data_IF_632170347731
#
_entry.id   IF_632170347731
#
_cell.length_a   1.000
_cell.length_b   1.000
_cell.length_c   1.000
_cell.angle_alpha   90.00
_cell.angle_beta   90.00
_cell.angle_gamma   90.00
#
_symmetry.space_group_name_H-M   'P 1'
#
loop_
_entity.id
_entity.type
_entity.pdbx_description
1 polymer ?
#
# COMPACT_ATOMS: atom_id res chain seq x y z
N UNK A 1 -16.32 -4.62 -24.82
CA UNK A 1 -16.01 -4.24 -23.73
C UNK A 1 -13.79 -4.53 -24.19
N UNK A 2 -13.18 -3.60 -24.37
CA UNK A 2 -11.51 -3.54 -24.33
C UNK A 2 -11.18 -3.52 -22.55
N UNK A 3 -10.04 -4.14 -23.27
CA UNK A 3 -9.08 -4.47 -21.01
C UNK A 3 -8.15 -3.56 -21.04
N UNK A 4 -8.07 -2.71 -20.11
CA UNK A 4 -7.15 -1.64 -20.37
C UNK A 4 -6.12 -2.48 -19.39
N UNK A 5 -5.75 -3.40 -20.08
CA UNK A 5 -4.62 -4.75 -19.36
C UNK A 5 -3.14 -3.58 -18.53
N UNK A 6 -2.77 -3.08 -19.45
CA UNK A 6 -1.35 -2.61 -19.39
C UNK A 6 -1.11 -1.16 -18.84
N UNK A 7 -2.42 -0.44 -18.88
CA UNK A 7 -2.40 0.93 -18.36
C UNK A 7 -2.94 0.95 -16.73
N UNK A 8 -3.32 -0.39 -15.93
CA UNK A 8 -3.81 -0.48 -15.08
C UNK A 8 -1.96 -0.97 -13.97
N UNK A 9 -1.49 -1.81 -14.70
CA UNK A 9 -0.71 -2.45 -14.34
C UNK A 9 0.75 -1.26 -14.49
N UNK A 10 1.17 0.13 -14.70
CA UNK A 10 1.88 0.60 -14.47
C UNK A 10 1.72 1.48 -13.39
N UNK A 11 0.42 1.77 -13.10
CA UNK A 11 -0.18 2.43 -11.85
C UNK A 11 -0.21 1.48 -10.85
N UNK A 12 -0.19 0.32 -10.72
CA UNK A 12 -0.04 -0.41 -9.71
C UNK A 12 1.12 -0.74 -9.18
N UNK A 13 2.27 -1.09 -10.20
CA UNK A 13 3.55 -1.32 -9.94
C UNK A 13 4.48 0.07 -9.33
N UNK A 14 3.94 1.20 -9.68
CA UNK A 14 5.00 2.70 -9.29
C UNK A 14 4.16 2.69 -7.90
N UNK A 15 2.49 3.00 -7.77
CA UNK A 15 1.84 2.88 -6.57
C UNK A 15 2.67 2.27 -5.74
N UNK A 16 2.41 1.23 -5.67
CA UNK A 16 2.99 -0.06 -4.51
C UNK A 16 4.50 0.22 -4.21
N UNK A 17 5.16 0.05 -5.14
CA UNK A 17 6.80 0.28 -5.15
C UNK A 17 7.14 2.29 -4.38
N UNK A 18 6.53 2.73 -5.11
CA UNK A 18 7.66 4.25 -4.26
C UNK A 18 6.69 4.17 -2.62
N UNK A 19 5.46 4.29 -2.65
CA UNK A 19 4.99 4.00 -1.26
C UNK A 19 5.44 2.86 -0.05
N UNK A 20 5.59 1.74 -1.03
CA UNK A 20 6.35 0.63 0.12
C UNK A 20 8.04 1.18 0.07
N UNK A 21 8.75 1.98 -0.28
CA UNK A 21 9.89 2.37 -0.21
C UNK A 21 9.77 3.40 0.79
N UNK A 22 8.94 3.78 0.77
CA UNK A 22 8.97 5.33 1.86
C UNK A 22 8.52 4.77 3.06
N UNK A 23 7.64 4.00 3.16
CA UNK A 23 6.78 3.17 4.33
C UNK A 23 8.13 1.87 5.20
N UNK A 24 8.68 1.54 3.92
CA UNK A 24 9.53 0.96 4.85
C UNK A 24 11.05 1.03 5.29
N UNK A 25 11.17 2.42 4.93
CA UNK A 25 12.39 3.64 5.50
C UNK A 25 11.92 3.83 6.84
N UNK A 26 10.35 4.08 6.81
CA UNK A 26 10.13 4.14 8.57
C UNK A 26 9.77 3.55 9.02
N UNK A 27 9.59 2.03 8.64
CA UNK A 27 9.58 0.78 9.09
C UNK A 27 11.47 0.48 9.62
N UNK A 28 12.19 0.32 8.91
CA UNK A 28 13.31 0.09 9.29
C UNK A 28 13.87 1.18 10.48
N UNK A 29 13.42 2.26 10.09
CA UNK A 29 14.17 3.79 11.26
C UNK A 29 13.13 3.44 12.55
N UNK A 30 12.32 2.87 12.39
CA UNK A 30 11.47 2.00 14.00
C UNK A 30 11.88 0.68 14.34
N UNK A 31 12.82 0.25 13.73
CA UNK A 31 13.38 -0.91 14.23
C UNK A 31 11.83 -2.25 13.44
N UNK A 32 10.92 -2.03 12.96
CA UNK A 32 9.74 -2.49 12.51
C UNK A 32 10.11 -3.16 11.08
N UNK A 33 10.77 -3.33 10.34
CA UNK A 33 11.08 -4.19 9.37
C UNK A 33 11.38 -5.66 9.55
N UNK A 34 12.21 -6.24 10.65
CA UNK A 34 12.80 -7.61 11.26
C UNK A 34 11.45 -8.27 11.22
N UNK A 35 10.19 -7.65 12.19
CA UNK A 35 8.75 -8.20 11.89
C UNK A 35 8.44 -8.82 10.74
N UNK A 36 8.72 -7.64 9.52
CA UNK A 36 8.36 -8.39 8.24
C UNK A 36 8.87 -9.68 8.05
N UNK A 37 10.66 -9.54 8.12
CA UNK A 37 11.10 -11.15 8.44
C UNK A 37 10.51 -12.39 8.78
N UNK A 38 10.38 -11.43 10.11
CA UNK A 38 9.94 -13.14 11.58
C UNK A 38 8.68 -13.70 10.87
N UNK A 39 7.57 -12.77 9.66
CA UNK A 39 6.30 -13.53 9.31
C UNK A 39 7.23 -14.70 8.34
N UNK A 40 7.84 -14.66 7.88
CA UNK A 40 8.39 -15.80 7.37
C UNK A 40 9.73 -16.64 7.45
N UNK A 41 9.67 -16.49 9.10
CA UNK A 41 10.63 -17.34 9.82
C UNK A 41 12.36 -17.26 9.48
N UNK A 42 12.40 -15.56 9.46
CA UNK A 42 13.84 -14.94 8.97
C UNK A 42 14.58 -14.14 10.14
N UNK A 43 15.31 -13.67 10.45
CA UNK A 43 15.90 -12.48 11.28
C UNK A 43 16.62 -11.74 10.27
N UNK A 44 16.62 -11.72 8.64
CA UNK A 44 17.46 -10.78 7.67
C UNK A 44 16.35 -9.84 7.30
N UNK A 45 17.65 -8.82 7.75
CA UNK A 45 16.95 -7.21 7.34
C UNK A 45 16.90 -7.41 5.66
N UNK A 46 17.67 -7.99 4.82
CA UNK A 46 16.64 -7.93 3.54
C UNK A 46 15.60 -8.59 3.06
N UNK A 47 15.31 -10.00 4.00
CA UNK A 47 13.84 -10.52 3.69
C UNK A 47 13.20 -10.04 4.29
N UNK A 48 13.23 -9.19 5.28
CA UNK A 48 12.47 -8.46 5.98
C UNK A 48 11.65 -6.95 4.62
N UNK A 49 13.15 -6.61 4.06
CA UNK A 49 12.62 -5.13 2.70
C UNK A 49 12.04 -6.60 1.85
N UNK A 50 12.32 -7.53 1.26
CA UNK A 50 12.10 -8.14 0.38
C UNK A 50 10.08 -8.49 0.36
N UNK A 51 9.76 -9.30 1.81
CA UNK A 51 8.27 -9.61 2.26
C UNK A 51 7.92 -8.07 2.11
N UNK A 52 8.05 -7.22 3.00
CA UNK A 52 7.70 -5.92 2.67
C UNK A 52 7.37 -5.26 1.77
N UNK A 53 8.57 -5.15 0.62
CA UNK A 53 8.08 -4.80 -0.86
C UNK A 53 6.83 -5.79 -1.79
N UNK A 54 7.02 -6.72 -1.20
CA UNK A 54 5.68 -7.80 -2.16
C UNK A 54 4.91 -7.17 -1.60
N UNK A 55 4.19 -7.35 -0.34
CA UNK A 55 3.20 -6.82 -0.06
C UNK A 55 3.06 -5.11 -0.48
N UNK A 56 3.82 -4.98 0.35
CA UNK A 56 3.58 -3.36 -0.80
C UNK A 56 2.97 -3.35 -2.48
N UNK A 57 2.87 -4.18 -3.27
CA UNK A 57 3.25 -4.11 -4.56
C UNK A 57 1.06 -4.70 -4.35
N UNK A 58 1.34 -5.76 -3.54
CA UNK A 58 -0.29 -6.64 -3.22
C UNK A 58 -1.42 -5.08 -2.92
N UNK A 59 -0.97 -4.62 -2.06
CA UNK A 59 -1.52 -3.27 -1.31
C UNK A 59 -1.95 -2.20 -2.33
N UNK A 60 -0.97 -1.98 -3.70
CA UNK A 60 -0.66 -1.52 -4.64
C UNK A 60 -2.01 -1.58 -5.82
N UNK A 61 -1.93 -2.96 -5.68
CA UNK A 61 -3.19 -3.61 -6.91
C UNK A 61 -4.09 -3.35 -6.30
N UNK A 62 -4.56 -3.38 -4.76
CA UNK A 62 -5.78 -3.42 -4.06
C UNK A 62 -6.48 -2.17 -4.65
N UNK A 63 -5.55 -1.50 -4.54
CA UNK A 63 -5.69 0.37 -4.34
C UNK A 63 -6.39 0.30 -5.61
N UNK A 64 -5.98 0.21 -6.92
CA UNK A 64 -6.34 0.33 -8.38
C UNK A 64 -7.51 -0.03 -8.45
N UNK A 65 -7.67 -1.53 -7.87
CA UNK A 65 -9.00 -2.43 -8.14
C UNK A 65 -9.84 -1.69 -7.12
N UNK A 66 -9.91 -1.12 -5.49
CA UNK A 66 -10.67 -0.26 -5.05
C UNK A 66 -11.37 0.89 -5.83
N UNK A 67 -10.28 1.91 -6.43
CA UNK A 67 -10.62 2.60 -7.36
C UNK A 67 -12.05 2.08 -8.76
N UNK A 68 -12.64 1.12 -8.75
CA UNK A 68 -13.64 0.75 -9.36
C UNK A 68 -15.03 0.76 -8.85
N UNK A 69 -14.49 0.11 -7.82
CA UNK A 69 -15.89 0.48 -7.05
C UNK A 69 -16.12 2.24 -6.04
N UNK A 70 -14.67 2.54 -6.05
CA UNK A 70 -14.85 4.00 -5.03
C UNK A 70 -14.51 4.78 -5.98
N UNK A 71 -15.42 5.69 -6.70
CA UNK A 71 -14.87 7.25 -7.28
C UNK A 71 -13.96 7.74 -7.13
N UNK A 72 -14.24 8.26 -5.31
CA UNK A 72 -13.57 9.32 -4.56
C UNK A 72 -12.20 8.91 -4.53
N UNK A 73 -10.87 8.75 -5.06
CA UNK A 73 -9.92 8.28 -4.96
C UNK A 73 -9.21 8.33 -3.83
N UNK A 74 -9.46 9.51 -2.75
CA UNK A 74 -9.03 9.88 -1.43
C UNK A 74 -10.13 9.42 -0.33
N UNK A 75 -11.36 8.75 -0.82
CA UNK A 75 -12.36 7.71 -0.11
C UNK A 75 -11.52 6.44 -0.06
N UNK A 76 -11.44 5.63 -1.47
CA UNK A 76 -10.53 4.83 -1.46
C UNK A 76 -8.99 4.27 -0.99
N UNK A 77 -7.93 5.87 -1.03
CA UNK A 77 -7.42 5.69 0.10
C UNK A 77 -7.59 5.28 1.84
N UNK A 78 -8.45 6.17 2.08
CA UNK A 78 -8.93 6.44 3.68
C UNK A 78 -9.83 4.26 3.88
N UNK A 79 -10.44 3.90 2.98
CA UNK A 79 -10.80 2.57 3.02
C UNK A 79 -9.74 1.86 3.53
N UNK A 80 -8.84 1.84 2.07
CA UNK A 80 -7.29 0.76 1.92
C UNK A 80 -7.00 1.03 3.00
N UNK A 81 -6.70 2.24 3.33
CA UNK A 81 -5.44 2.18 4.78
C UNK A 81 -5.93 1.80 6.16
N UNK A 82 -7.51 1.86 6.73
CA UNK A 82 -8.08 1.15 7.23
C UNK A 82 -8.30 -0.18 6.92
N UNK A 83 -8.71 -0.28 6.19
CA UNK A 83 -8.74 -2.30 5.58
C UNK A 83 -6.76 -2.67 5.90
N UNK A 84 -6.00 -2.25 5.29
CA UNK A 84 -4.51 -3.01 5.54
C UNK A 84 -4.21 -2.48 7.53
N UNK A 85 -4.87 -1.97 7.93
CA UNK A 85 -4.70 -1.64 9.44
C UNK A 85 -4.93 -2.74 10.24
N UNK A 86 -6.92 -3.57 9.52
CA UNK A 86 -6.90 -4.44 10.15
C UNK A 86 -6.70 -5.77 9.88
N UNK A 87 -6.32 -5.80 8.41
CA UNK A 87 -5.50 -7.05 8.29
C UNK A 87 -4.63 -6.94 8.40
N UNK A 88 -3.34 -6.64 8.70
CA UNK A 88 -2.00 -6.46 8.74
C UNK A 88 -1.86 -6.49 10.57
N UNK A 89 -1.52 -5.38 11.00
CA UNK A 89 -1.12 -5.49 12.52
C UNK A 89 -1.79 -5.98 13.32
N UNK A 90 -3.15 -5.94 13.07
CA UNK A 90 -4.17 -6.64 14.13
C UNK A 90 -4.82 -7.83 14.06
N UNK A 91 -4.35 -8.25 12.93
CA UNK A 91 -5.06 -10.18 12.05
C UNK A 91 -3.70 -10.64 12.19
N UNK A 92 -3.58 -10.49 10.50
CA UNK A 92 -2.29 -11.47 10.16
C UNK A 92 -1.04 -11.65 10.23
N UNK A 93 -0.57 -10.33 10.76
CA UNK A 93 1.01 -10.58 11.69
C UNK A 93 0.94 -10.95 12.86
N UNK A 94 0.19 -10.55 13.44
CA UNK A 94 0.11 -11.31 15.24
C UNK A 94 -0.41 -12.65 14.91
N UNK A 95 -0.74 -13.49 14.61
CA UNK A 95 -1.62 -14.52 13.97
C UNK A 95 -0.13 -15.23 13.59
N UNK A 96 0.55 -14.94 12.50
CA UNK A 96 1.43 -15.26 11.49
C UNK A 96 3.00 -15.61 12.80
N UNK A 97 2.66 -14.78 13.34
CA UNK A 97 3.95 -14.59 15.22
C UNK A 97 3.23 -15.09 16.43
N UNK A 98 2.03 -15.77 16.16
CA UNK A 98 1.39 -16.73 17.24
C UNK A 98 1.30 -16.00 18.53
N UNK A 99 0.80 -14.28 18.29
CA UNK A 99 0.51 -13.59 19.68
C UNK A 99 -1.01 -13.64 19.79
N UNK A 100 -1.99 -14.26 18.97
CA UNK A 100 -3.25 -13.86 18.62
C UNK A 100 -3.92 -13.02 18.07
N UNK A 101 -5.26 -12.55 18.40
CA UNK A 101 -5.56 -11.20 17.42
C UNK A 101 -5.19 -10.23 18.23
N UNK A 102 -4.89 -9.13 17.78
CA UNK A 102 -4.86 -7.52 18.67
C UNK A 102 -6.06 -6.96 18.72
N UNK A 103 -6.83 -7.14 17.77
CA UNK A 103 -8.39 -6.46 17.38
C UNK A 103 -8.50 -5.77 18.74
N UNK A 104 -9.14 -6.44 20.24
CA UNK A 104 -9.38 -6.48 21.28
C UNK A 104 -8.72 -5.36 22.34
N UNK A 105 -6.93 -4.85 21.00
CA UNK A 105 -6.42 -3.71 21.42
C UNK A 105 -6.31 -2.54 20.46
N UNK A 106 -6.94 -2.70 19.55
CA UNK A 106 -7.19 -1.69 18.72
C UNK A 106 -7.28 0.07 18.70
N UNK A 107 -7.42 0.46 19.98
CA UNK A 107 -7.82 1.41 20.01
C UNK A 107 -6.60 2.05 21.20
N UNK A 108 -5.16 1.18 21.27
CA UNK A 108 -3.94 1.31 21.90
C UNK A 108 -3.16 2.07 21.21
N UNK A 109 -2.50 3.18 21.87
CA UNK A 109 -1.66 4.33 20.98
C UNK A 109 -0.69 3.30 20.39
N UNK A 110 -0.31 2.06 20.23
CA UNK A 110 1.12 1.70 19.47
C UNK A 110 0.27 1.30 18.53
N UNK A 111 -1.02 0.64 18.45
CA UNK A 111 -2.17 0.07 17.17
C UNK A 111 -2.94 1.94 16.43
N UNK A 112 -2.97 2.82 17.34
CA UNK A 112 -3.63 3.49 16.46
C UNK A 112 -2.16 4.66 15.46
N UNK A 113 -0.95 4.67 16.24
CA UNK A 113 0.29 4.74 15.51
C UNK A 113 0.60 3.70 14.53
N UNK A 114 0.22 2.91 14.16
CA UNK A 114 0.29 1.75 12.80
C UNK A 114 -1.19 1.72 12.12
N UNK A 115 -2.24 2.43 12.61
CA UNK A 115 -3.14 3.50 11.80
C UNK A 115 -2.51 4.39 10.97
N UNK A 116 -2.15 5.02 11.73
CA UNK A 116 -1.52 6.49 11.39
C UNK A 116 -0.60 5.99 10.06
N UNK A 117 0.32 5.23 9.95
CA UNK A 117 1.42 5.00 8.97
C UNK A 117 0.69 4.12 8.01
N UNK A 118 -0.76 3.13 7.79
CA UNK A 118 -0.98 2.30 6.97
C UNK A 118 -2.10 3.84 6.12
N UNK A 119 -2.45 4.43 6.71
CA UNK A 119 -3.03 5.27 6.07
C UNK A 119 -2.07 6.51 5.42
N UNK A 120 -1.22 6.72 5.47
CA UNK A 120 0.09 7.29 5.00
C UNK A 120 0.20 6.94 3.97
N UNK A 121 0.43 5.14 4.42
CA UNK A 121 0.98 4.32 2.82
C UNK A 121 -0.11 4.74 1.97
N UNK A 122 -1.13 3.85 2.08
CA UNK A 122 -2.73 4.37 1.26
C UNK A 122 -2.66 5.87 0.70
N UNK A 123 -2.48 7.25 1.43
CA UNK A 123 -2.64 8.55 0.87
C UNK A 123 -0.91 8.48 -0.21
N UNK A 124 0.14 8.66 -0.02
CA UNK A 124 1.48 8.10 -1.01
C UNK A 124 0.61 7.30 -2.63
N UNK A 125 0.09 5.84 -2.20
CA UNK A 125 -0.66 4.87 -2.91
C UNK A 125 -1.11 6.24 -4.08
N UNK A 126 -1.90 6.83 -3.52
CA UNK A 126 -3.25 7.90 -4.09
C UNK A 126 -2.48 8.82 -4.77
N UNK A 127 -1.85 9.63 -4.38
CA UNK A 127 -0.74 10.43 -4.96
C UNK A 127 -0.14 10.30 -5.99
N UNK A 128 0.50 9.28 -6.03
CA UNK A 128 1.39 8.39 -6.92
C UNK A 128 0.58 8.08 -8.47
N UNK A 129 -1.01 7.39 -8.19
CA UNK A 129 -1.49 6.82 -8.69
C UNK A 129 -2.36 8.70 -9.25
N UNK A 130 -2.52 9.86 -9.19
CA UNK A 130 -2.97 10.88 -9.46
C UNK A 130 -2.03 11.32 -10.00
N UNK A 131 -0.71 11.47 -9.77
CA UNK A 131 0.02 11.91 -10.74
C UNK A 131 0.13 11.12 -12.20
N UNK A 132 0.28 9.79 -12.34
CA UNK A 132 0.58 9.34 -13.34
C UNK A 132 -0.31 9.20 -13.85
N UNK A 133 -1.81 9.28 -13.71
CA UNK A 133 -2.92 9.81 -14.15
C UNK A 133 -3.39 11.20 -15.23
N UNK A 134 -2.57 11.87 -14.55
CA UNK A 134 -2.49 13.39 -14.69
C UNK A 134 -1.34 14.10 -15.79
N UNK A 135 -0.18 12.93 -15.34
CA UNK A 135 0.82 13.49 -16.52
C UNK A 135 0.15 12.78 -17.96
N UNK A 136 -0.20 11.32 -17.84
CA UNK A 136 -0.73 10.86 -18.93
C UNK A 136 -1.91 11.62 -19.78
N UNK A 137 -2.29 11.89 -19.14
CA UNK A 137 -3.70 13.19 -19.77
C UNK A 137 -2.56 14.33 -20.82
N UNK A 138 -1.81 14.94 -20.22
CA UNK A 138 -1.00 16.18 -20.40
C UNK A 138 -0.50 15.31 -21.55
N UNK A 139 0.23 14.42 -21.28
CA UNK A 139 1.11 14.16 -23.05
C UNK A 139 0.41 13.35 -23.96
N UNK A 140 -0.54 12.69 -23.84
CA UNK A 140 -1.10 11.73 -24.81
C UNK A 140 -2.30 11.66 -25.57
N UNK A 141 -3.43 12.71 -24.14
CA UNK A 141 -4.71 13.19 -24.90
C UNK A 141 -4.43 14.50 -25.00
N UNK A 142 -4.35 15.59 -25.07
CA UNK A 142 -4.15 16.54 -25.45
C UNK A 142 -3.12 17.25 -26.85
N UNK A 143 -2.70 15.91 -27.70
CA UNK A 143 -1.71 16.36 -28.40
C UNK A 143 -3.20 16.53 -29.62
N UNK A 144 -3.27 18.12 -30.75
CA UNK A 144 -3.82 17.72 -31.74
C UNK A 144 -3.46 17.14 -32.97
N UNK A 145 -4.30 16.39 -33.22
CA UNK A 145 -3.83 15.41 -34.45
C UNK A 145 -3.23 16.71 -35.42
N UNK A 146 -2.53 16.59 -36.19
CA UNK A 146 -2.10 17.88 -37.66
C UNK A 146 -2.78 17.43 -38.23
N UNK A 147 -3.96 18.20 -39.16
CA UNK A 147 -4.63 17.90 -40.10
C UNK A 147 -3.86 18.00 -41.28
#
# INVERSE_FOLDING_TARGET
MKRPGGKALSYVVFGGIISGVLFGIMMQMQGMIGMAAAMVGSESTVVGWFVHMVISVIFGISFVMLTFFIRNMWTAAVVLGIGIWIAGPLVIMPLMLGMGTMIGQALAPDQLMSLVTHLFFAFITAVVVNVLQRIRKLFFEAAPVPL
#
